data_IF_648918669286
#
_entry.id   IF_648918669286
#
_cell.length_a   1.000
_cell.length_b   1.000
_cell.length_c   1.000
_cell.angle_alpha   90.00
_cell.angle_beta   90.00
_cell.angle_gamma   90.00
#
_symmetry.space_group_name_H-M   'P 1'
#
loop_
_entity.id
_entity.type
_entity.pdbx_description
1 polymer ?
#
# COMPACT_ATOMS: atom_id res chain seq x y z
N UNK A 1 6.05 -23.11 -9.63
CA UNK A 1 5.49 -23.47 -10.09
C UNK A 1 5.59 -21.74 -11.36
N UNK A 2 5.61 -22.15 -12.55
CA UNK A 2 6.19 -20.91 -13.29
C UNK A 2 4.72 -19.68 -13.80
N UNK A 3 4.64 -19.17 -12.60
CA UNK A 3 3.34 -17.81 -13.26
C UNK A 3 4.02 -17.52 -15.04
N UNK A 4 2.65 -17.17 -15.88
CA UNK A 4 2.42 -16.36 -16.81
C UNK A 4 2.04 -14.89 -17.19
N UNK A 5 2.14 -14.28 -17.85
CA UNK A 5 1.89 -13.00 -18.15
C UNK A 5 0.33 -13.08 -18.26
N UNK A 6 -0.75 -12.27 -17.13
CA UNK A 6 -2.01 -12.28 -17.19
C UNK A 6 -2.65 -13.28 -16.05
N UNK A 7 -1.69 -13.81 -15.45
CA UNK A 7 -2.07 -14.83 -14.57
C UNK A 7 -2.72 -13.68 -13.05
N UNK A 8 -3.79 -14.16 -12.41
CA UNK A 8 -4.03 -13.34 -11.28
C UNK A 8 -3.47 -14.14 -9.98
N UNK A 9 -2.28 -13.67 -9.26
CA UNK A 9 -1.41 -13.93 -8.05
C UNK A 9 -2.39 -13.17 -6.74
N UNK A 10 -2.19 -13.58 -5.69
CA UNK A 10 -2.81 -13.71 -4.29
C UNK A 10 -0.96 -13.42 -3.89
N UNK A 11 -0.81 -12.11 -2.79
CA UNK A 11 0.99 -12.31 -2.55
C UNK A 11 0.53 -13.02 -0.98
N UNK A 12 1.84 -13.74 -0.76
CA UNK A 12 1.82 -14.64 0.26
C UNK A 12 1.84 -13.75 2.00
N UNK A 13 2.05 -12.64 1.97
CA UNK A 13 2.85 -11.83 3.00
C UNK A 13 2.01 -10.66 3.00
N UNK A 14 1.37 -10.57 1.71
CA UNK A 14 0.08 -8.98 2.41
C UNK A 14 -1.41 -9.65 1.68
N UNK A 15 -2.30 -8.82 2.51
CA UNK A 15 -3.43 -9.12 1.74
C UNK A 15 -3.86 -8.16 0.43
N UNK A 16 -4.22 -9.16 -0.66
CA UNK A 16 -4.71 -8.19 -1.71
C UNK A 16 -3.96 -9.51 -3.09
N UNK A 17 -5.08 -9.19 -4.30
CA UNK A 17 -4.39 -9.82 -5.50
C UNK A 17 -4.31 -8.43 -6.30
N UNK A 18 -3.00 -9.36 -7.24
CA UNK A 18 -2.53 -8.69 -8.56
C UNK A 18 -2.08 -9.49 -9.89
N UNK A 19 -2.28 -9.03 -10.77
CA UNK A 19 -2.37 -9.33 -12.40
C UNK A 19 -0.32 -9.04 -13.01
N UNK A 20 0.06 -10.15 -13.31
CA UNK A 20 1.51 -10.29 -13.68
C UNK A 20 1.48 -9.93 -15.08
N UNK A 21 2.23 -8.42 -15.02
CA UNK A 21 2.01 -7.82 -16.24
C UNK A 21 3.22 -7.69 -16.88
N UNK A 22 4.73 -8.07 -15.93
CA UNK A 22 6.00 -8.74 -16.45
C UNK A 22 6.23 -10.05 -16.23
N UNK A 23 7.31 -10.73 -16.69
CA UNK A 23 8.39 -11.51 -16.12
C UNK A 23 9.65 -11.82 -16.69
N UNK A 24 10.35 -11.55 -15.86
CA UNK A 24 12.03 -11.51 -15.62
C UNK A 24 13.01 -12.60 -15.09
N UNK A 25 13.01 -13.37 -15.62
CA UNK A 25 14.17 -14.29 -15.08
C UNK A 25 13.30 -15.13 -13.62
N UNK A 26 13.33 -14.96 -12.46
CA UNK A 26 12.67 -15.77 -11.38
C UNK A 26 11.56 -14.37 -10.71
N UNK A 27 11.44 -13.42 -11.06
CA UNK A 27 10.48 -12.21 -11.10
C UNK A 27 9.45 -11.82 -11.48
N UNK A 28 8.25 -11.37 -11.15
CA UNK A 28 7.16 -10.98 -12.07
C UNK A 28 6.62 -9.85 -11.76
N UNK A 29 6.68 -8.93 -12.35
CA UNK A 29 5.76 -7.55 -12.23
C UNK A 29 4.34 -7.92 -12.14
N UNK A 30 3.73 -7.29 -10.88
CA UNK A 30 2.25 -7.74 -10.37
C UNK A 30 1.66 -6.00 -9.90
N UNK A 31 0.51 -5.82 -10.92
CA UNK A 31 -0.35 -5.41 -10.98
C UNK A 31 -1.22 -5.38 -10.17
N UNK A 32 -1.36 -4.60 -8.83
CA UNK A 32 -2.45 -4.55 -8.00
C UNK A 32 -3.89 -3.77 -8.57
N UNK A 33 -4.43 -3.99 -7.65
CA UNK A 33 -6.29 -3.47 -7.86
C UNK A 33 -6.38 -1.87 -7.73
N UNK A 34 -5.04 -1.37 -7.62
CA UNK A 34 -4.84 -0.10 -7.26
C UNK A 34 -3.77 0.88 -8.37
N UNK A 35 -3.26 -0.16 -9.08
CA UNK A 35 -2.62 0.16 -10.48
C UNK A 35 -1.05 0.20 -10.25
N UNK A 36 -0.88 -0.55 -8.91
CA UNK A 36 0.66 -0.82 -8.86
C UNK A 36 1.48 -1.76 -9.15
N UNK A 37 2.75 -1.73 -9.46
CA UNK A 37 3.18 -2.58 -10.93
C UNK A 37 4.22 -2.60 -9.60
N UNK A 38 4.77 -4.17 -8.86
CA UNK A 38 5.62 -4.71 -7.88
C UNK A 38 6.98 -5.78 -8.53
N UNK A 39 7.67 -5.87 -8.19
CA UNK A 39 8.53 -7.26 -8.78
C UNK A 39 8.28 -7.64 -7.79
N UNK A 40 7.94 -9.06 -7.67
CA UNK A 40 7.41 -10.24 -6.82
C UNK A 40 8.12 -11.47 -7.29
N UNK A 41 9.11 -12.33 -6.09
CA UNK A 41 9.51 -13.18 -6.32
C UNK A 41 8.66 -14.13 -6.53
N UNK A 42 9.01 -15.50 -7.24
CA UNK A 42 8.18 -16.56 -6.79
C UNK A 42 7.59 -17.07 -5.96
N UNK A 43 8.37 -16.80 -5.26
CA UNK A 43 8.40 -17.65 -3.42
C UNK A 43 7.20 -16.68 -3.13
N UNK A 44 7.28 -15.54 -3.38
CA UNK A 44 5.91 -14.44 -3.26
C UNK A 44 4.35 -14.35 -3.22
N UNK A 45 4.45 -15.17 -4.15
CA UNK A 45 3.13 -15.39 -5.06
C UNK A 45 2.40 -16.95 -5.18
N UNK A 46 1.52 -16.52 -5.41
CA UNK A 46 -0.03 -17.94 -4.95
C UNK A 46 -0.56 -17.73 -6.18
N UNK A 47 -0.82 -18.62 -7.32
CA UNK A 47 -1.21 -18.82 -8.40
C UNK A 47 -2.69 -18.94 -7.47
N UNK A 48 -3.87 -18.01 -8.20
CA UNK A 48 -5.33 -18.04 -8.08
C UNK A 48 -6.06 -19.28 -9.25
N UNK A 49 -5.23 -20.25 -9.22
CA UNK A 49 -5.98 -21.48 -10.26
C UNK A 49 -7.70 -20.73 -10.15
N UNK A 50 -8.02 -20.57 -11.44
CA UNK A 50 -9.83 -20.50 -11.32
C UNK A 50 -10.25 -22.04 -11.34
N UNK A 51 -10.40 -22.63 -10.49
CA UNK A 51 -11.05 -24.13 -10.57
C UNK A 51 -12.31 -23.89 -11.46
N UNK A 52 -12.69 -24.45 -12.51
CA UNK A 52 -13.31 -24.26 -13.10
C UNK A 52 -15.19 -24.80 -12.59
N UNK A 53 -15.68 -24.09 -11.61
CA UNK A 53 -16.71 -24.16 -11.16
C UNK A 53 -17.43 -23.93 -12.72
N UNK A 54 -18.24 -24.91 -13.09
CA UNK A 54 -19.45 -24.42 -13.87
C UNK A 54 -20.65 -23.92 -13.75
N UNK A 55 -21.22 -22.90 -14.13
CA UNK A 55 -22.40 -22.03 -14.18
C UNK A 55 -22.94 -21.25 -12.99
N UNK A 56 -22.62 -20.18 -12.62
CA UNK A 56 -23.19 -19.22 -12.08
C UNK A 56 -23.31 -17.97 -12.96
N UNK A 57 -24.48 -17.29 -13.84
CA UNK A 57 -24.60 -16.69 -14.99
C UNK A 57 -24.49 -15.30 -14.34
N UNK A 58 -23.78 -14.04 -15.03
CA UNK A 58 -23.97 -12.56 -14.96
C UNK A 58 -25.01 -12.35 -15.21
N UNK A 59 -25.48 -10.98 -14.36
CA UNK A 59 -26.55 -10.23 -14.69
C UNK A 59 -25.80 -9.15 -14.72
N UNK A 60 -25.97 -8.36 -16.19
CA UNK A 60 -25.92 -7.23 -16.59
C UNK A 60 -27.59 -6.40 -15.86
N UNK A 61 -26.92 -5.41 -15.64
CA UNK A 61 -27.89 -4.49 -14.87
C UNK A 61 -27.68 -3.20 -15.53
N UNK A 62 -27.35 -2.31 -16.54
CA UNK A 62 -27.26 -1.20 -17.25
C UNK A 62 -27.95 0.13 -16.49
N UNK A 63 -27.12 1.05 -16.68
CA UNK A 63 -27.63 2.67 -16.99
C UNK A 63 -27.67 3.53 -15.55
N UNK A 64 -27.26 4.66 -15.64
CA UNK A 64 -27.88 5.51 -14.88
C UNK A 64 -26.70 6.93 -15.43
N UNK A 65 -26.57 8.03 -16.51
CA UNK A 65 -25.90 9.06 -16.39
C UNK A 65 -26.07 10.11 -14.86
N UNK A 66 -24.93 10.82 -14.94
CA UNK A 66 -24.29 12.35 -14.59
C UNK A 66 -24.69 12.57 -13.58
N UNK A 67 -23.61 13.38 -13.24
CA UNK A 67 -23.31 14.62 -13.13
C UNK A 67 -21.47 14.61 -12.68
N UNK A 68 -21.02 15.18 -13.86
CA UNK A 68 -19.62 15.57 -13.85
C UNK A 68 -19.82 16.84 -13.09
N UNK A 69 -18.82 16.78 -11.72
CA UNK A 69 -18.33 17.95 -10.95
C UNK A 69 -17.26 16.87 -10.04
N UNK A 70 -16.46 17.27 -9.62
CA UNK A 70 -15.18 18.63 -9.82
C UNK A 70 -13.91 18.22 -9.75
N UNK A 71 -13.18 18.74 -10.07
CA UNK A 71 -11.61 18.84 -10.40
C UNK A 71 -10.71 18.12 -9.27
N UNK A 72 -9.91 16.98 -9.16
CA UNK A 72 -8.63 17.28 -8.22
C UNK A 72 -8.35 16.19 -6.93
N UNK A 73 -9.86 15.38 -6.50
CA UNK A 73 -9.33 14.39 -5.69
C UNK A 73 -8.52 13.43 -6.48
N UNK A 74 -7.08 13.54 -6.15
CA UNK A 74 -5.90 12.72 -5.99
C UNK A 74 -6.31 11.90 -5.33
N UNK A 75 -6.71 10.25 -5.35
CA UNK A 75 -7.02 9.37 -4.12
C UNK A 75 -5.93 9.69 -3.48
N UNK A 76 -6.07 10.33 -1.88
CA UNK A 76 -5.29 10.36 -1.18
C UNK A 76 -4.50 8.95 -0.64
N UNK A 77 -3.74 8.66 -0.76
CA UNK A 77 -3.03 6.99 -0.38
C UNK A 77 -2.60 7.30 1.02
N UNK A 78 -2.82 6.37 1.90
CA UNK A 78 -2.95 6.19 3.09
C UNK A 78 -2.23 4.70 3.45
N UNK A 79 -1.28 4.91 4.50
CA UNK A 79 -0.45 4.05 5.22
C UNK A 79 -1.06 3.77 6.57
N UNK A 80 -1.11 2.55 7.30
CA UNK A 80 -1.36 2.65 8.69
C UNK A 80 -0.28 1.33 8.95
N UNK A 81 0.52 2.11 9.74
CA UNK A 81 1.83 1.74 10.64
C UNK A 81 1.34 1.23 11.90
N UNK A 82 -0.03 0.95 12.54
CA UNK A 82 0.04 0.17 13.57
C UNK A 82 0.80 -1.31 13.54
N UNK A 83 1.75 -1.74 14.11
CA UNK A 83 2.25 -3.11 14.07
C UNK A 83 1.70 -4.38 14.11
N UNK A 84 0.52 -4.01 14.44
CA UNK A 84 -0.76 -5.73 14.34
C UNK A 84 -1.06 -5.88 13.18
N UNK A 85 -1.18 -4.25 11.97
CA UNK A 85 -1.28 -4.23 10.36
C UNK A 85 0.02 -4.87 9.91
N UNK A 86 0.81 -5.30 10.44
CA UNK A 86 2.20 -4.92 9.25
C UNK A 86 2.68 -6.68 9.85
N UNK A 87 2.04 -7.55 10.86
CA UNK A 87 2.77 -8.59 10.73
C UNK A 87 1.49 -9.63 11.44
N UNK A 88 2.12 -10.55 11.58
CA UNK A 88 0.97 -11.95 11.71
C UNK A 88 0.97 -11.95 13.86
N UNK A 89 2.22 -12.09 13.87
CA UNK A 89 2.82 -12.51 15.74
C UNK A 89 3.02 -11.30 15.99
N UNK A 90 2.90 -10.28 16.81
CA UNK A 90 3.14 -8.70 17.39
C UNK A 90 3.99 -9.37 18.29
N UNK A 91 3.74 -9.97 19.32
CA UNK A 91 4.27 -10.29 20.46
C UNK A 91 5.70 -10.90 20.28
N UNK A 92 6.27 -11.31 19.22
CA UNK A 92 7.12 -12.64 18.96
C UNK A 92 8.34 -11.22 18.95
N UNK A 93 8.19 -9.83 18.64
CA UNK A 93 8.97 -8.71 18.23
C UNK A 93 8.78 -7.92 19.49
N UNK A 94 10.71 -7.59 19.90
CA UNK A 94 10.82 -6.35 20.66
C UNK A 94 10.32 -4.93 20.14
N UNK A 95 9.87 -3.99 21.38
CA UNK A 95 9.76 -2.61 20.84
C UNK A 95 10.98 -2.18 19.80
N UNK A 96 11.71 -2.50 19.77
CA UNK A 96 13.10 -1.62 18.90
C UNK A 96 13.05 -2.37 17.69
N UNK A 97 12.13 -3.86 17.76
CA UNK A 97 12.44 -4.27 16.33
C UNK A 97 11.30 -4.12 15.03
N UNK A 98 9.63 -3.78 16.47
CA UNK A 98 8.16 -3.57 15.88
C UNK A 98 8.52 -1.78 15.36
N UNK A 99 9.39 -0.79 15.87
CA UNK A 99 9.73 0.27 15.30
C UNK A 99 10.51 0.56 14.05
N UNK A 100 11.88 -0.42 14.05
CA UNK A 100 12.68 -0.45 12.88
C UNK A 100 11.36 -1.19 11.53
N UNK A 101 10.19 -2.36 11.80
CA UNK A 101 9.68 -2.39 10.80
C UNK A 101 8.83 -1.66 10.32
N UNK A 102 7.88 -0.60 11.71
CA UNK A 102 7.11 0.18 10.92
C UNK A 102 7.78 1.65 10.24
N UNK A 103 9.07 1.21 10.66
CA UNK A 103 9.99 2.59 9.68
C UNK A 103 10.31 2.42 8.60
N UNK A 104 10.77 0.89 8.70
CA UNK A 104 10.93 0.35 6.80
C UNK A 104 9.96 0.50 6.14
N UNK A 105 8.30 0.01 6.79
CA UNK A 105 7.24 0.02 5.93
C UNK A 105 7.28 1.65 5.23
N UNK A 106 7.08 2.71 6.28
CA UNK A 106 7.30 4.02 5.87
C UNK A 106 8.03 4.26 4.64
N UNK A 107 9.02 4.24 5.03
CA UNK A 107 9.90 4.43 3.65
C UNK A 107 10.04 3.86 2.57
N UNK A 108 9.09 2.62 2.74
CA UNK A 108 9.05 2.00 1.19
C UNK A 108 7.50 2.95 0.77
N UNK A 109 6.61 2.65 1.41
CA UNK A 109 5.61 3.49 1.09
C UNK A 109 5.57 4.88 0.12
N UNK A 110 6.57 6.12 1.11
CA UNK A 110 7.00 6.97 0.50
C UNK A 110 7.70 7.03 -0.69
N UNK A 111 8.87 5.75 -0.78
CA UNK A 111 9.26 5.47 -2.11
C UNK A 111 8.75 5.22 -3.12
N UNK A 112 7.61 4.30 -2.91
CA UNK A 112 6.59 4.02 -3.86
C UNK A 112 5.45 5.43 -4.03
N UNK A 113 5.23 5.53 -3.07
CA UNK A 113 4.37 6.90 -3.64
C UNK A 113 4.95 7.94 -4.76
N UNK A 114 6.01 8.20 -4.46
CA UNK A 114 7.34 9.66 -4.73
C UNK A 114 7.14 8.60 -6.48
N UNK A 115 7.34 7.55 -6.44
CA UNK A 115 7.49 6.52 -7.64
C UNK A 115 6.37 6.54 -9.00
N UNK A 116 5.52 6.55 -7.91
CA UNK A 116 3.65 6.77 -8.81
C UNK A 116 3.35 7.50 -9.07
N UNK A 117 4.10 8.66 -9.01
CA UNK A 117 3.60 10.10 -9.22
C UNK A 117 2.85 10.91 -8.46
N UNK A 118 2.63 10.25 -7.37
CA UNK A 118 1.62 10.85 -5.96
C UNK A 118 1.87 12.19 -5.59
N UNK A 119 1.39 12.75 -5.70
CA UNK A 119 1.75 14.60 -5.07
C UNK A 119 1.50 14.48 -3.77
N UNK A 120 0.72 13.50 -2.73
CA UNK A 120 0.18 13.66 -1.29
C UNK A 120 -0.28 12.18 -0.95
N UNK A 121 0.55 11.96 0.11
CA UNK A 121 0.07 11.03 0.82
C UNK A 121 -0.01 10.99 2.45
N UNK A 122 -0.28 10.09 3.45
CA UNK A 122 -0.88 10.04 4.68
C UNK A 122 -0.01 8.76 5.32
N UNK A 123 0.39 9.12 6.60
CA UNK A 123 1.41 8.24 7.47
C UNK A 123 0.36 7.76 8.61
N UNK A 124 -0.19 6.40 8.92
CA UNK A 124 -0.76 6.77 9.86
C UNK A 124 -0.43 5.94 11.00
N UNK A 125 0.50 6.86 12.19
CA UNK A 125 0.96 5.80 13.08
C UNK A 125 0.45 5.90 14.62
N UNK A 126 -0.55 6.23 14.56
CA UNK A 126 -1.33 6.25 15.98
C UNK A 126 -1.14 7.21 17.31
N UNK A 127 -1.51 7.36 18.13
CA UNK A 127 -1.30 8.59 19.28
C UNK A 127 -1.06 7.94 20.87
N UNK A 128 0.09 7.24 20.42
CA UNK A 128 0.45 6.39 21.25
C UNK A 128 2.01 7.16 22.34
N UNK A 129 2.88 6.60 22.39
CA UNK A 129 3.53 7.40 23.34
C UNK A 129 4.73 8.37 22.33
N UNK A 130 4.69 8.62 20.83
CA UNK A 130 4.93 9.64 20.08
C UNK A 130 6.45 8.97 19.71
N UNK A 131 7.01 8.23 19.74
CA UNK A 131 8.22 7.26 19.29
C UNK A 131 8.15 7.58 18.19
N UNK A 132 7.06 6.98 17.58
CA UNK A 132 7.17 6.22 16.19
C UNK A 132 7.05 7.41 15.52
N UNK A 133 6.07 8.20 15.55
CA UNK A 133 6.11 9.84 15.24
C UNK A 133 7.62 10.93 14.95
N UNK A 134 7.80 10.84 16.22
CA UNK A 134 9.54 11.50 16.17
C UNK A 134 10.73 10.59 14.94
N UNK A 135 10.35 9.37 15.17
CA UNK A 135 11.25 9.17 13.82
C UNK A 135 10.89 8.70 12.88
N UNK A 136 9.66 8.87 12.10
CA UNK A 136 8.71 9.38 11.10
C UNK A 136 9.50 10.97 10.82
N UNK A 137 8.89 12.09 11.56
CA UNK A 137 9.49 13.42 11.05
C UNK A 137 10.77 13.23 10.94
N UNK A 138 11.68 12.86 11.91
CA UNK A 138 13.35 13.01 11.88
C UNK A 138 14.02 12.17 10.44
N UNK A 139 12.66 11.17 9.81
CA UNK A 139 13.20 10.69 8.87
C UNK A 139 13.06 11.51 7.65
N UNK A 140 11.69 12.09 7.50
CA UNK A 140 11.34 12.88 6.84
C UNK A 140 12.02 14.18 6.38
N UNK A 141 13.17 14.67 7.90
CA UNK A 141 13.48 16.18 7.53
C UNK A 141 14.68 15.83 7.01
N UNK A 142 15.31 14.51 6.70
CA UNK A 142 16.63 14.07 5.93
C UNK A 142 15.97 13.41 4.48
N UNK A 143 15.11 13.91 3.99
CA UNK A 143 14.67 13.46 3.10
C UNK A 143 14.45 14.87 1.66
N UNK A 144 14.93 14.97 0.64
CA UNK A 144 14.72 16.02 -0.40
C UNK A 144 13.68 15.92 -0.92
N UNK A 145 12.80 16.86 -1.81
CA UNK A 145 11.50 17.36 -2.24
C UNK A 145 10.57 16.82 -1.87
N UNK A 146 10.28 17.12 -0.22
CA UNK A 146 8.65 16.87 0.05
C UNK A 146 8.77 18.03 1.48
N UNK A 147 7.47 18.13 1.82
CA UNK A 147 7.07 18.70 3.02
C UNK A 147 6.20 18.28 3.65
N UNK A 148 6.05 18.23 4.84
CA UNK A 148 4.74 16.92 5.65
C UNK A 148 4.59 17.89 6.66
N UNK A 149 3.07 17.42 7.69
CA UNK A 149 2.65 18.36 8.34
C UNK A 149 1.82 17.36 9.18
N UNK A 150 1.38 17.84 10.06
CA UNK A 150 0.37 16.83 11.15
C UNK A 150 -0.81 16.65 9.96
N UNK A 151 -1.50 15.74 10.35
CA UNK A 151 -2.70 15.39 9.16
C UNK A 151 -3.72 15.55 9.78
N UNK A 152 -4.97 16.09 9.03
CA UNK A 152 -6.13 16.62 9.41
C UNK A 152 -6.90 15.97 10.80
N UNK A 153 -6.82 16.85 12.17
CA UNK A 153 -7.34 16.42 13.15
C UNK A 153 -8.73 15.80 12.93
N UNK A 154 -9.61 15.91 12.19
CA UNK A 154 -11.12 15.64 12.29
C UNK A 154 -11.44 14.62 11.61
N UNK A 155 -9.84 14.50 10.49
CA UNK A 155 -10.29 13.21 9.89
C UNK A 155 -9.31 11.85 10.75
N UNK A 156 -8.19 11.96 11.02
CA UNK A 156 -7.00 10.93 11.75
C UNK A 156 -6.31 11.51 13.22
N UNK A 157 -7.55 12.31 13.66
CA UNK A 157 -7.28 12.72 15.42
C UNK A 157 -5.67 13.17 15.39
N UNK A 158 -4.71 12.41 16.28
CA UNK A 158 -3.44 13.17 16.30
C UNK A 158 -2.82 12.38 16.04
N UNK A 159 -3.02 11.02 15.12
CA UNK A 159 -2.38 9.96 14.87
C UNK A 159 -2.01 9.52 13.61
N UNK A 160 -2.00 10.67 12.75
CA UNK A 160 -1.38 10.73 11.26
C UNK A 160 -0.35 12.22 10.83
N UNK A 161 0.48 11.79 10.33
CA UNK A 161 1.30 12.84 9.08
C UNK A 161 1.10 12.91 7.82
N UNK A 162 0.83 13.80 7.64
CA UNK A 162 0.43 14.19 5.75
C UNK A 162 1.67 14.31 5.39
N UNK A 163 1.94 14.22 4.21
CA UNK A 163 3.12 14.19 3.48
C UNK A 163 2.76 14.65 1.99
N UNK A 164 3.46 15.60 1.26
CA UNK A 164 3.07 16.35 -0.03
C UNK A 164 4.93 16.11 -0.81
N UNK A 165 4.67 16.14 -1.74
CA UNK A 165 6.15 15.84 -2.72
C UNK A 165 5.59 16.67 -3.90
N UNK A 166 7.36 17.69 -4.25
CA UNK A 166 7.19 18.27 -5.29
C UNK A 166 7.57 17.58 -6.22
#
# INVERSE_FOLDING_TARGET
MKFKLGDTVSFLNQIGEGVITKCEQRRYLVEDEHGFDDWYEERELVAKNKLKIDGVQFKDTSAGAAPRKDNGASSLLEKDLHFNKLVEFPKNFSNHQMLEIQLREARNFLDRSKKGGNKRVVLIHGVGEGRLKEEIHTMLERMDNLRFYDASYAEYGRGATEIEFY
#
